data_IF_742215261128
#
_entry.id   IF_742215261128
#
_cell.length_a   1.000
_cell.length_b   1.000
_cell.length_c   1.000
_cell.angle_alpha   90.00
_cell.angle_beta   90.00
_cell.angle_gamma   90.00
#
_symmetry.space_group_name_H-M   'P 1'
#
loop_
_entity.id
_entity.type
_entity.pdbx_description
1 polymer ?
#
# COMPACT_ATOMS: atom_id res chain seq x y z
N UNK A 1 -3.17 -3.32 -50.38
CA UNK A 1 -2.81 -2.33 -48.85
C UNK A 1 -3.13 -3.45 -48.47
N UNK A 2 -1.30 -4.31 -48.20
CA UNK A 2 -1.16 -4.61 -46.14
C UNK A 2 -2.28 -4.00 -45.37
N UNK A 3 -2.24 -5.17 -44.66
CA UNK A 3 -2.95 -4.73 -43.05
C UNK A 3 -2.11 -3.97 -42.65
N UNK A 4 -2.27 -2.69 -41.99
CA UNK A 4 -1.32 -2.00 -40.81
C UNK A 4 -1.14 -2.57 -39.67
N UNK A 5 0.27 -3.37 -39.76
CA UNK A 5 0.83 -3.71 -38.15
C UNK A 5 -0.50 -3.23 -36.87
N UNK A 6 -1.24 -4.45 -36.47
CA UNK A 6 -1.97 -3.67 -35.35
C UNK A 6 -1.23 -3.15 -33.92
N UNK A 7 -1.15 -2.13 -34.07
CA UNK A 7 0.26 -0.96 -32.97
C UNK A 7 -0.58 -1.84 -31.71
N UNK A 8 0.48 -2.32 -31.05
CA UNK A 8 -0.42 -3.19 -29.80
C UNK A 8 -0.11 -1.87 -28.83
N UNK A 9 -1.43 -1.06 -28.61
CA UNK A 9 -1.42 -0.34 -27.75
C UNK A 9 -1.50 -0.88 -26.39
N UNK A 10 -0.55 -0.08 -25.55
CA UNK A 10 0.21 -0.54 -24.14
C UNK A 10 -0.88 -0.30 -23.26
N UNK A 11 -1.61 -0.53 -23.57
CA UNK A 11 -3.37 -0.49 -22.81
C UNK A 11 -3.40 -0.70 -21.25
N UNK A 12 -1.73 -0.49 -20.99
CA UNK A 12 -2.01 -1.15 -19.19
C UNK A 12 -2.25 0.05 -18.47
N UNK A 13 -3.43 0.25 -17.86
CA UNK A 13 -4.13 1.14 -16.76
C UNK A 13 -3.42 0.98 -15.53
N UNK A 14 -2.95 2.24 -15.29
CA UNK A 14 -2.28 1.81 -14.09
C UNK A 14 -2.89 3.09 -12.54
N UNK A 15 -3.49 3.13 -11.78
CA UNK A 15 -3.87 3.60 -10.62
C UNK A 15 -3.51 3.61 -9.38
N UNK A 16 -3.74 4.50 -8.76
CA UNK A 16 -3.14 4.48 -7.39
C UNK A 16 -4.50 3.37 -6.61
N UNK A 17 -3.75 2.49 -5.86
CA UNK A 17 -4.84 1.09 -5.33
C UNK A 17 -5.24 1.50 -4.16
N UNK A 18 -4.76 2.92 -3.63
CA UNK A 18 -5.46 3.41 -2.44
C UNK A 18 -6.14 4.66 -2.96
N UNK A 19 -7.53 5.13 -2.03
CA UNK A 19 -7.69 6.32 -2.51
C UNK A 19 -7.07 7.52 -1.91
N UNK A 20 -6.91 8.65 -2.21
CA UNK A 20 -6.22 9.71 -1.47
C UNK A 20 -6.92 10.35 -0.16
N UNK A 21 -7.86 9.85 0.72
CA UNK A 21 -8.48 9.86 1.84
C UNK A 21 -8.09 8.67 2.37
N UNK A 22 -7.75 7.34 2.35
CA UNK A 22 -7.28 6.60 2.64
C UNK A 22 -5.48 6.67 3.03
N UNK A 23 -4.81 7.38 2.46
CA UNK A 23 -3.78 7.51 2.26
C UNK A 23 -3.65 9.20 3.97
N UNK A 24 -4.02 10.15 3.41
CA UNK A 24 -4.91 11.15 4.50
C UNK A 24 -4.69 10.15 6.15
N UNK A 25 -5.68 9.20 5.91
CA UNK A 25 -6.21 8.19 6.99
C UNK A 25 -4.85 7.78 7.85
N UNK A 26 -4.55 6.92 7.01
CA UNK A 26 -3.46 5.99 7.23
C UNK A 26 -2.35 7.20 8.33
N UNK A 27 -2.02 8.29 7.29
CA UNK A 27 -0.71 9.43 8.29
C UNK A 27 -1.58 10.01 9.05
N UNK A 28 -2.46 10.26 9.32
CA UNK A 28 -3.18 10.48 10.71
C UNK A 28 -2.86 9.93 12.01
N UNK A 29 -3.24 8.29 11.55
CA UNK A 29 -2.62 7.42 12.64
C UNK A 29 -1.34 7.15 12.64
N UNK A 30 -0.60 7.07 11.51
CA UNK A 30 1.12 6.92 12.19
C UNK A 30 1.40 8.24 12.60
N UNK A 31 0.92 9.52 12.42
CA UNK A 31 1.23 10.41 13.14
C UNK A 31 0.91 10.49 14.98
N UNK A 32 -0.31 10.45 14.80
CA UNK A 32 -0.66 9.95 16.32
C UNK A 32 0.06 8.84 17.08
N UNK A 33 0.45 8.02 16.51
CA UNK A 33 1.33 6.64 17.12
C UNK A 33 2.34 6.91 17.05
N UNK A 34 3.17 7.90 15.92
CA UNK A 34 4.39 8.62 16.58
C UNK A 34 4.27 9.43 17.75
N UNK A 35 3.07 10.55 18.05
CA UNK A 35 2.93 11.59 19.06
C UNK A 35 2.47 10.18 20.03
N UNK A 36 1.85 9.74 20.25
CA UNK A 36 2.19 8.35 21.69
C UNK A 36 3.48 8.01 22.06
N UNK A 37 4.05 6.95 20.85
CA UNK A 37 5.26 6.86 20.78
C UNK A 37 6.62 7.45 21.94
N UNK A 38 6.56 8.71 21.35
CA UNK A 38 7.26 9.78 22.05
C UNK A 38 6.86 10.15 23.31
N UNK A 39 5.60 9.97 23.65
CA UNK A 39 5.00 10.47 25.28
C UNK A 39 5.61 8.99 26.16
N UNK A 40 5.39 7.66 25.61
CA UNK A 40 5.83 5.99 26.16
C UNK A 40 7.31 6.14 26.32
N UNK A 41 7.71 6.89 25.53
CA UNK A 41 9.81 6.88 25.81
C UNK A 41 10.12 7.81 26.36
N UNK A 42 9.42 8.83 27.10
CA UNK A 42 9.37 9.78 28.04
C UNK A 42 9.56 9.08 29.52
N UNK A 43 8.74 8.50 29.99
CA UNK A 43 8.34 7.51 30.88
C UNK A 43 8.78 6.30 30.78
N UNK A 44 9.13 5.58 30.08
CA UNK A 44 10.41 4.59 29.86
C UNK A 44 11.83 5.12 30.47
N UNK A 45 12.25 5.92 29.99
CA UNK A 45 13.64 6.40 30.36
C UNK A 45 13.87 6.19 32.15
N UNK A 46 12.65 6.59 32.68
CA UNK A 46 12.66 6.60 34.04
C UNK A 46 12.54 4.80 34.49
N UNK A 47 12.44 3.85 34.08
CA UNK A 47 12.22 2.48 34.29
C UNK A 47 13.46 1.60 33.84
N UNK A 48 14.49 1.98 32.81
CA UNK A 48 15.82 1.15 32.79
C UNK A 48 15.34 0.20 31.79
N UNK A 49 16.41 0.47 30.71
CA UNK A 49 16.08 -0.24 29.47
C UNK A 49 16.45 -1.51 29.09
N UNK A 50 15.84 -2.33 29.10
CA UNK A 50 16.01 -3.50 28.63
C UNK A 50 16.09 -4.03 27.21
N UNK A 51 17.06 -5.06 26.98
CA UNK A 51 17.58 -4.93 25.69
C UNK A 51 16.34 -5.34 25.10
N UNK A 52 15.75 -6.57 25.06
CA UNK A 52 13.85 -6.82 24.62
C UNK A 52 13.25 -6.02 24.13
N UNK A 53 13.37 -4.61 25.18
CA UNK A 53 12.45 -3.65 25.19
C UNK A 53 12.76 -2.82 23.92
N UNK A 54 14.22 -2.74 23.65
CA UNK A 54 14.25 -1.81 22.16
C UNK A 54 14.82 -2.27 21.24
N UNK A 55 14.86 -4.22 21.29
CA UNK A 55 14.81 -4.38 19.59
C UNK A 55 13.33 -4.75 19.35
N UNK A 56 12.41 -5.04 20.63
CA UNK A 56 10.69 -4.61 19.88
C UNK A 56 10.32 -4.35 19.88
N UNK A 57 10.88 -2.43 19.94
CA UNK A 57 10.23 -0.85 19.77
C UNK A 57 10.99 -1.03 18.24
N UNK A 58 12.11 -0.99 17.96
CA UNK A 58 13.17 -0.71 16.64
C UNK A 58 12.13 -1.69 15.72
N UNK A 59 11.79 -3.10 15.82
CA UNK A 59 10.94 -3.88 15.13
C UNK A 59 9.64 -3.39 14.55
N UNK A 60 8.67 -3.09 15.75
CA UNK A 60 7.59 -2.58 15.80
C UNK A 60 7.88 -1.12 15.06
N UNK A 61 8.71 -0.07 15.00
CA UNK A 61 9.41 1.05 14.08
C UNK A 61 9.06 0.97 12.84
N UNK A 62 9.88 -0.12 12.53
CA UNK A 62 10.22 -0.97 11.09
C UNK A 62 9.31 -1.41 10.46
N UNK A 63 8.58 -2.30 11.14
CA UNK A 63 7.22 -2.52 10.57
C UNK A 63 6.15 -1.85 9.84
N UNK A 64 5.92 -0.67 10.89
CA UNK A 64 4.65 0.50 10.60
C UNK A 64 5.38 1.13 9.38
N UNK A 65 7.19 1.59 9.29
CA UNK A 65 7.91 2.22 8.71
C UNK A 65 7.08 1.60 7.09
N UNK A 66 7.33 0.57 7.52
CA UNK A 66 7.24 -0.51 5.80
C UNK A 66 6.05 -0.28 5.04
N UNK A 67 4.94 -0.46 6.31
CA UNK A 67 3.34 -0.64 5.99
C UNK A 67 3.08 0.72 5.26
N UNK A 68 3.47 1.30 6.26
CA UNK A 68 2.86 2.65 5.71
C UNK A 68 3.31 3.60 4.45
N UNK A 69 4.78 2.96 4.15
CA UNK A 69 5.07 3.33 2.76
C UNK A 69 4.58 2.70 1.44
N UNK A 70 4.63 1.44 1.78
CA UNK A 70 3.69 0.43 1.03
C UNK A 70 1.97 1.13 0.97
N UNK A 71 1.23 1.61 1.65
CA UNK A 71 0.38 2.20 1.57
C UNK A 71 0.38 3.67 0.35
N UNK A 72 1.49 4.41 1.17
CA UNK A 72 1.85 5.34 -0.16
C UNK A 72 1.82 5.29 -1.66
N UNK A 73 2.68 4.05 -1.70
CA UNK A 73 3.06 3.72 -2.71
C UNK A 73 2.78 2.48 -3.87
N UNK A 74 1.05 1.78 -3.24
CA UNK A 74 1.00 0.74 -3.82
C UNK A 74 0.09 1.22 -5.26
N UNK A 75 0.54 0.59 -6.00
CA UNK A 75 -0.41 0.59 -7.29
C UNK A 75 -0.79 -0.15 -7.78
N UNK A 76 -2.33 -0.30 -8.97
CA UNK A 76 -3.08 -1.27 -9.29
C UNK A 76 -3.04 -1.24 -10.97
N UNK A 77 -2.14 -2.18 -11.29
CA UNK A 77 -1.86 -2.49 -13.06
C UNK A 77 -2.76 -3.15 -13.45
N UNK A 78 -3.87 -2.43 -14.47
CA UNK A 78 -4.50 -3.82 -15.12
C UNK A 78 -4.19 -3.73 -16.18
N UNK A 79 -3.85 -4.73 -16.99
CA UNK A 79 -3.28 -5.39 -18.25
C UNK A 79 -4.28 -6.60 -18.79
N UNK A 80 -3.82 -6.37 -20.32
CA UNK A 80 -5.40 -7.29 -21.03
C UNK A 80 -5.63 -8.62 -20.69
N UNK A 81 -4.43 -8.95 -19.88
CA UNK A 81 -4.50 -10.73 -19.41
C UNK A 81 -4.65 -10.54 -18.08
N UNK A 82 -3.87 -9.80 -17.34
CA UNK A 82 -3.93 -10.07 -15.38
C UNK A 82 -4.28 -8.80 -14.75
N UNK A 83 -4.89 -9.28 -13.72
CA UNK A 83 -4.64 -7.51 -12.52
C UNK A 83 -3.54 -8.04 -11.78
N UNK A 84 -2.89 -6.52 -11.73
CA UNK A 84 -1.57 -6.54 -10.71
C UNK A 84 -1.64 -5.47 -9.48
N UNK A 85 -1.64 -5.96 -8.23
CA UNK A 85 -1.78 -4.94 -7.39
C UNK A 85 -0.32 -4.84 -6.99
N UNK A 86 0.31 -3.78 -6.60
CA UNK A 86 1.84 -3.80 -6.00
C UNK A 86 1.71 -3.72 -4.68
N UNK A 87 1.92 -4.61 -3.49
CA UNK A 87 1.73 -4.65 -1.93
C UNK A 87 3.36 -5.41 -1.39
N UNK A 88 3.08 -5.68 -0.07
CA UNK A 88 4.19 -6.20 0.30
C UNK A 88 4.42 -7.81 -0.06
N UNK A 89 3.29 -8.22 -0.35
CA UNK A 89 3.55 -9.48 -1.76
C UNK A 89 2.15 -8.88 -3.13
N UNK A 90 3.46 -8.83 -4.29
CA UNK A 90 2.23 -8.69 -5.41
C UNK A 90 1.92 -9.57 -5.61
N UNK A 91 -0.26 -9.20 -5.60
CA UNK A 91 -0.83 -10.20 -6.49
C UNK A 91 -1.32 -9.90 -7.60
N UNK A 92 -1.21 -10.43 -8.16
CA UNK A 92 -2.09 -11.27 -9.84
C UNK A 92 -2.72 -12.23 -9.82
N UNK A 93 -3.65 -11.56 -10.36
CA UNK A 93 -4.97 -12.33 -10.83
C UNK A 93 -5.39 -12.24 -12.14
N UNK A 94 -5.23 -13.61 -12.81
CA UNK A 94 -5.48 -13.43 -13.88
C UNK A 94 -7.11 -12.84 -14.61
N UNK A 95 -7.49 -12.42 -15.61
CA UNK A 95 -8.86 -12.34 -15.69
C UNK A 95 -10.02 -13.60 -16.06
N UNK A 96 -9.45 -14.66 -16.81
CA UNK A 96 -9.81 -15.55 -16.54
C UNK A 96 -10.81 -16.59 -15.12
N UNK A 97 -9.80 -15.52 -14.46
CA UNK A 97 -10.01 -16.65 -12.85
C UNK A 97 -11.05 -15.56 -12.47
N UNK A 98 -11.12 -14.46 -12.73
CA UNK A 98 -12.63 -13.67 -12.17
C UNK A 98 -13.67 -14.10 -12.20
N UNK A 99 -14.30 -14.75 -11.22
CA UNK A 99 -15.93 -15.15 -11.30
C UNK A 99 -16.66 -13.90 -11.59
N UNK A 100 -16.54 -12.97 -10.75
CA UNK A 100 -17.50 -11.62 -10.66
C UNK A 100 -16.58 -10.11 -10.72
N UNK A 101 -17.15 -9.24 -11.40
CA UNK A 101 -16.80 -8.09 -11.21
C UNK A 101 -17.14 -6.91 -11.22
N UNK A 102 -17.51 -6.17 -10.31
CA UNK A 102 -18.32 -4.98 -10.04
C UNK A 102 -18.17 -3.66 -10.57
N UNK A 103 -18.44 -3.36 -11.85
CA UNK A 103 -18.19 -1.94 -12.22
C UNK A 103 -18.74 -0.72 -11.18
N UNK A 104 -18.32 0.07 -10.61
CA UNK A 104 -19.07 1.08 -9.73
C UNK A 104 -18.58 2.20 -10.88
N UNK A 105 -20.07 3.11 -11.29
CA UNK A 105 -19.91 4.39 -12.03
C UNK A 105 -19.78 5.70 -10.92
N UNK A 106 -18.55 5.96 -11.24
CA UNK A 106 -18.21 7.87 -10.46
C UNK A 106 -18.27 8.80 -11.30
N UNK A 107 -19.46 9.26 -10.86
CA UNK A 107 -19.64 10.51 -11.80
C UNK A 107 -18.98 11.23 -11.55
N UNK A 108 -18.29 12.39 -12.38
CA UNK A 108 -17.40 13.26 -12.23
C UNK A 108 -18.35 15.08 -12.62
#
# INVERSE_FOLDING_TARGET
MPPDPVQAVDDTVEGAAFPFTVKVLASVLVAALAFWGVQAFDQMTGAGWSTSAVLFMGVTLCVIGLCYYWILRSRTAIDAISIRQSWLWPKQVALADITQAKFIFVPY
#
